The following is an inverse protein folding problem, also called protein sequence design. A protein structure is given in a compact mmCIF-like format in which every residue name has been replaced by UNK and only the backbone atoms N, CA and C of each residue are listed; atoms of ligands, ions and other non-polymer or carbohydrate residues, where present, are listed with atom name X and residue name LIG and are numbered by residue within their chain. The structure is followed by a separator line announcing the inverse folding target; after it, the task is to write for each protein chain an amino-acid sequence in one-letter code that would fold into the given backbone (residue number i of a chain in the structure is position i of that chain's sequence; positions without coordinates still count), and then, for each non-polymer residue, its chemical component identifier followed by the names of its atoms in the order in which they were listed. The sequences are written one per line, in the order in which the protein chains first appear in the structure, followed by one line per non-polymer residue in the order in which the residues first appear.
data_IF_817024094567
#
_entry.id   IF_817024094567
#
_cell.length_a   1.000
_cell.length_b   1.000
_cell.length_c   1.000
_cell.angle_alpha   90.00
_cell.angle_beta   90.00
_cell.angle_gamma   90.00
#
_symmetry.space_group_name_H-M   'P 1'
#
loop_
_entity.id
_entity.type
_entity.pdbx_description
1 polymer ?
#
# COMPACT_ATOMS: atom_id res chain seq x y z
N UNK A 1 -1.34 -12.98 -49.35
CA UNK A 1 -0.52 -13.47 -48.19
C UNK A 1 0.14 -12.95 -47.40
N UNK A 2 0.57 -11.69 -47.49
CA UNK A 2 1.50 -10.62 -46.80
C UNK A 2 0.93 -9.92 -45.93
N UNK A 3 -0.31 -9.36 -46.27
CA UNK A 3 -1.48 -8.67 -45.45
C UNK A 3 -2.41 -9.18 -45.05
N UNK A 4 -2.54 -10.03 -44.78
CA UNK A 4 -2.91 -11.06 -43.65
C UNK A 4 -2.50 -10.70 -42.09
N UNK A 5 -0.81 -11.16 -42.19
CA UNK A 5 0.15 -10.74 -41.12
C UNK A 5 -0.15 -9.16 -40.85
N UNK A 6 0.24 -8.57 -41.42
CA UNK A 6 -0.09 -7.25 -41.35
C UNK A 6 -1.07 -6.43 -40.19
N UNK A 7 -2.49 -7.21 -41.24
CA UNK A 7 -3.47 -6.47 -39.89
C UNK A 7 -3.99 -7.65 -39.05
N UNK A 8 -3.33 -8.66 -38.83
CA UNK A 8 -3.19 -9.59 -37.47
C UNK A 8 -1.85 -9.08 -36.64
N UNK A 9 -0.67 -8.55 -37.09
CA UNK A 9 -0.19 -7.51 -35.96
C UNK A 9 0.12 -6.15 -35.85
N UNK A 10 -0.95 -5.82 -36.55
CA UNK A 10 -1.58 -4.48 -36.16
C UNK A 10 -2.85 -4.31 -34.62
N UNK A 11 -3.39 -5.34 -35.12
CA UNK A 11 -4.62 -5.88 -34.49
C UNK A 11 -3.64 -5.79 -32.71
N UNK A 12 -3.12 -6.76 -32.67
CA UNK A 12 -1.49 -7.02 -31.59
C UNK A 12 -1.19 -5.47 -30.75
N UNK A 13 -0.35 -5.11 -31.93
CA UNK A 13 0.10 -3.84 -31.46
C UNK A 13 -0.45 -2.57 -30.92
N UNK A 14 -1.67 -2.30 -31.72
CA UNK A 14 -2.62 -1.80 -31.71
C UNK A 14 -2.47 -1.08 -29.84
N UNK A 15 -3.49 -2.24 -29.21
CA UNK A 15 -3.49 -2.23 -27.58
C UNK A 15 -2.64 -1.98 -26.96
N UNK A 16 -1.32 -2.84 -27.43
CA UNK A 16 -0.27 -2.92 -26.70
C UNK A 16 0.16 -1.69 -26.91
N UNK A 17 0.21 -0.55 -27.80
CA UNK A 17 0.71 0.40 -27.78
C UNK A 17 -0.15 1.48 -26.82
N UNK A 18 -1.00 1.55 -26.73
CA UNK A 18 -2.03 2.43 -26.41
C UNK A 18 -1.69 2.07 -24.56
N UNK A 19 -1.72 0.94 -24.35
CA UNK A 19 -1.55 0.51 -22.80
C UNK A 19 0.06 0.37 -22.46
N UNK A 20 0.65 0.96 -23.23
CA UNK A 20 2.45 1.29 -22.90
C UNK A 20 2.25 3.06 -22.95
N UNK A 21 1.63 3.85 -23.85
CA UNK A 21 1.33 5.14 -23.79
C UNK A 21 0.90 5.48 -22.25
N UNK A 22 -0.36 4.93 -22.17
CA UNK A 22 -1.41 5.07 -20.72
C UNK A 22 -0.10 5.01 -19.78
N UNK A 23 0.40 3.88 -19.73
CA UNK A 23 1.51 4.04 -18.56
C UNK A 23 2.67 4.73 -18.48
N UNK A 24 2.93 5.05 -19.99
CA UNK A 24 3.92 6.41 -20.03
C UNK A 24 3.34 7.97 -18.91
N UNK A 25 1.71 7.64 -19.64
CA UNK A 25 1.55 9.42 -18.76
C UNK A 25 0.99 8.97 -17.47
N UNK A 26 1.06 8.29 -17.45
CA UNK A 26 0.69 8.23 -15.80
C UNK A 26 1.79 8.04 -14.83
N UNK A 27 3.08 7.33 -15.36
CA UNK A 27 4.77 7.51 -15.22
C UNK A 27 5.08 9.21 -15.04
N UNK A 28 4.56 9.69 -15.89
CA UNK A 28 5.41 11.44 -16.09
C UNK A 28 4.17 12.05 -15.21
N UNK A 29 3.05 12.08 -14.55
CA UNK A 29 1.95 13.11 -13.89
C UNK A 29 2.72 12.51 -12.90
N UNK A 30 3.02 10.93 -12.09
CA UNK A 30 3.63 10.83 -10.55
C UNK A 30 4.74 11.46 -10.75
N UNK A 31 5.54 11.64 -11.88
CA UNK A 31 6.90 12.44 -11.63
C UNK A 31 6.50 14.05 -11.47
N UNK A 32 5.84 14.47 -12.16
CA UNK A 32 5.28 15.99 -12.21
C UNK A 32 4.80 15.59 -10.37
N UNK A 33 3.71 15.13 -10.09
CA UNK A 33 3.59 15.51 -8.38
C UNK A 33 4.15 15.47 -7.71
N UNK A 34 5.22 14.33 -7.99
CA UNK A 34 6.96 14.49 -6.85
C UNK A 34 7.35 15.71 -6.78
N UNK A 35 7.72 16.09 -8.07
CA UNK A 35 8.76 17.00 -8.11
C UNK A 35 8.33 18.53 -7.68
N UNK A 36 6.52 18.28 -7.93
CA UNK A 36 5.81 19.71 -7.44
C UNK A 36 5.93 19.58 -5.90
N UNK A 37 5.55 18.30 -5.02
CA UNK A 37 5.52 18.22 -3.85
C UNK A 37 7.02 18.77 -3.07
N UNK A 38 7.80 17.83 -3.66
CA UNK A 38 9.14 17.88 -3.36
C UNK A 38 9.67 19.57 -3.43
N UNK A 39 9.68 20.23 -4.09
CA UNK A 39 9.91 21.93 -4.07
C UNK A 39 9.40 22.36 -3.36
N UNK A 40 7.45 22.56 -2.96
CA UNK A 40 7.38 22.84 -1.67
C UNK A 40 7.61 22.19 -0.56
N UNK A 41 8.45 21.06 -0.25
CA UNK A 41 8.87 20.43 0.45
C UNK A 41 10.22 21.40 1.14
N UNK A 42 10.64 21.94 0.28
CA UNK A 42 12.33 22.19 0.20
C UNK A 42 12.00 23.95 0.54
N UNK A 43 10.58 24.39 0.15
CA UNK A 43 10.26 25.88 0.61
C UNK A 43 9.59 25.74 1.79
N UNK A 44 9.62 24.45 3.07
CA UNK A 44 9.12 25.15 4.21
C UNK A 44 7.22 25.12 3.65
N UNK A 45 6.99 24.94 2.65
CA UNK A 45 5.37 25.24 2.54
C UNK A 45 4.43 24.21 2.39
N UNK A 46 5.12 23.00 2.82
CA UNK A 46 4.03 21.91 2.65
C UNK A 46 2.87 21.86 3.57
N UNK A 47 1.78 22.01 3.00
CA UNK A 47 0.58 21.79 4.39
C UNK A 47 0.68 20.18 4.83
N UNK A 48 -0.58 19.99 5.86
CA UNK A 48 -0.14 18.39 6.45
C UNK A 48 -1.08 17.33 5.33
N UNK A 49 -1.98 18.07 4.50
CA UNK A 49 -2.84 17.22 3.57
C UNK A 49 -1.46 16.67 2.36
N UNK A 50 -1.00 17.95 2.23
CA UNK A 50 0.23 17.76 0.83
C UNK A 50 1.38 16.74 1.11
N UNK A 51 2.02 16.71 2.25
CA UNK A 51 2.63 15.45 3.47
C UNK A 51 2.06 14.65 2.99
N UNK A 52 0.74 14.52 3.42
CA UNK A 52 0.41 12.88 3.26
C UNK A 52 0.21 12.46 1.96
N UNK A 53 -0.16 13.64 1.04
CA UNK A 53 0.18 13.08 -0.42
C UNK A 53 0.98 13.03 -0.74
N UNK A 54 2.53 12.98 -0.68
CA UNK A 54 4.16 13.12 -0.43
C UNK A 54 4.30 11.24 0.06
N UNK A 55 4.04 11.69 1.07
CA UNK A 55 4.02 10.11 1.53
C UNK A 55 3.25 8.95 0.73
N UNK A 56 2.19 9.03 -0.11
CA UNK A 56 1.53 8.17 -0.97
C UNK A 56 2.58 8.21 -1.94
N UNK A 57 2.87 9.45 -2.85
CA UNK A 57 3.42 9.40 -4.04
C UNK A 57 5.24 8.84 -3.89
N UNK A 58 5.53 8.59 -2.77
CA UNK A 58 7.04 8.09 -2.43
C UNK A 58 6.97 6.45 -2.48
N UNK A 59 5.83 6.17 -1.68
CA UNK A 59 4.90 4.43 -1.62
C UNK A 59 4.48 3.96 -2.99
N UNK A 60 4.05 4.95 -3.78
CA UNK A 60 3.78 4.65 -5.32
C UNK A 60 5.21 4.44 -6.38
N UNK A 61 5.86 5.47 -5.90
CA UNK A 61 7.17 5.64 -6.25
C UNK A 61 8.74 4.51 -5.98
N UNK A 62 7.82 3.60 -4.68
CA UNK A 62 8.76 2.59 -4.02
C UNK A 62 10.34 3.39 -3.21
N UNK A 63 9.97 4.77 -2.73
CA UNK A 63 11.21 5.21 -2.47
C UNK A 63 10.84 5.03 -0.63
N UNK A 64 11.10 3.89 -0.58
CA UNK A 64 10.87 3.22 1.16
C UNK A 64 11.18 4.30 2.22
N UNK A 65 12.89 3.91 1.80
CA UNK A 65 13.79 5.19 2.76
C UNK A 65 13.12 6.46 3.21
N UNK A 66 12.96 7.14 1.93
CA UNK A 66 11.92 8.46 2.05
C UNK A 66 10.86 8.56 2.79
N UNK A 67 9.82 7.33 2.82
CA UNK A 67 8.58 7.38 2.80
C UNK A 67 8.35 7.19 4.29
N UNK A 68 9.64 6.14 4.81
CA UNK A 68 9.45 5.87 6.10
C UNK A 68 10.44 6.86 7.00
N UNK A 69 11.10 7.58 6.43
CA UNK A 69 11.33 8.89 7.48
C UNK A 69 10.63 10.06 7.60
N UNK A 70 9.83 10.48 6.22
CA UNK A 70 8.32 11.35 6.18
C UNK A 70 7.48 10.70 7.31
N UNK A 71 7.24 9.22 7.62
CA UNK A 71 5.96 8.82 8.13
C UNK A 71 6.64 8.71 9.89
N UNK A 72 7.53 8.58 10.02
CA UNK A 72 8.44 8.98 11.70
C UNK A 72 8.24 9.85 12.03
N UNK A 73 8.50 11.20 10.65
CA UNK A 73 8.47 13.21 11.32
C UNK A 73 7.06 13.06 11.75
N UNK A 74 6.89 12.83 13.20
CA UNK A 74 6.15 13.54 14.09
C UNK A 74 4.97 14.65 14.09
N UNK A 75 5.26 15.73 13.74
CA UNK A 75 4.15 16.62 13.57
C UNK A 75 3.31 16.55 13.12
N UNK A 76 3.11 15.96 11.86
CA UNK A 76 2.08 15.85 10.91
C UNK A 76 0.88 14.83 11.00
N UNK A 77 1.13 13.70 12.58
CA UNK A 77 0.53 12.42 12.68
C UNK A 77 -0.56 12.88 14.06
N UNK A 78 -1.67 13.25 13.12
CA UNK A 78 -3.17 13.68 14.16
C UNK A 78 -3.42 11.89 14.54
N UNK A 79 -4.06 12.06 15.87
CA UNK A 79 -4.42 10.12 15.97
C UNK A 79 -5.54 9.53 14.93
N UNK A 80 -6.10 10.30 14.12
CA UNK A 80 -7.05 9.89 13.23
C UNK A 80 -5.81 8.61 12.22
N UNK A 81 -5.10 9.68 11.44
CA UNK A 81 -4.00 9.35 10.95
C UNK A 81 -2.90 8.28 11.03
N UNK A 82 -2.80 8.38 12.35
CA UNK A 82 -1.88 6.99 13.42
C UNK A 82 -2.11 5.77 12.88
N UNK A 83 -3.18 5.11 13.02
CA UNK A 83 -3.49 3.94 12.66
C UNK A 83 -3.27 3.34 11.01
N UNK A 84 -3.27 4.42 9.93
CA UNK A 84 -3.03 4.90 8.57
C UNK A 84 -1.72 4.65 8.26
N UNK A 85 -1.20 5.49 8.96
CA UNK A 85 0.59 5.75 8.64
C UNK A 85 1.41 4.65 9.49
N UNK A 86 1.22 3.48 10.51
CA UNK A 86 1.39 2.27 10.86
C UNK A 86 1.34 1.66 9.87
N UNK A 87 -0.22 1.38 9.45
CA UNK A 87 -0.49 0.24 8.28
C UNK A 87 0.85 0.61 7.25
N UNK A 88 1.22 1.96 6.78
CA UNK A 88 1.99 2.21 5.71
C UNK A 88 3.19 2.10 5.57
N UNK A 89 3.74 2.24 7.10
CA UNK A 89 5.02 1.72 7.82
C UNK A 89 5.22 0.07 7.51
N UNK A 90 3.95 -0.42 8.59
CA UNK A 90 3.75 -1.90 7.89
C UNK A 90 3.91 -2.49 6.87
N UNK A 91 3.41 -1.74 5.89
CA UNK A 91 3.45 -1.74 4.36
C UNK A 91 4.74 -1.67 3.45
N UNK A 92 5.22 -0.84 3.89
CA UNK A 92 6.71 -0.58 3.71
C UNK A 92 7.83 -1.39 3.96
N UNK A 93 7.54 -2.15 5.41
CA UNK A 93 8.56 -3.09 5.94
C UNK A 93 8.19 -4.68 5.04
N UNK A 94 7.28 -4.58 4.97
CA UNK A 94 6.31 -5.96 4.51
C UNK A 94 6.76 -6.27 3.02
N UNK A 95 7.00 -4.71 2.15
CA UNK A 95 7.19 -4.31 0.67
C UNK A 95 8.95 -4.65 0.59
N UNK A 96 9.85 -4.68 1.38
CA UNK A 96 10.92 -4.83 1.69
C UNK A 96 11.47 -6.10 2.59
N UNK A 97 10.82 -7.16 2.59
CA UNK A 97 10.52 -7.98 2.83
C UNK A 97 10.85 -8.25 5.05
N UNK A 98 10.85 -7.24 5.55
CA UNK A 98 10.90 -7.13 6.75
C UNK A 98 9.81 -7.68 7.93
N UNK A 99 9.75 -8.67 7.50
CA UNK A 99 8.30 -9.01 8.15
C UNK A 99 8.70 -8.66 9.96
N UNK A 100 9.45 -8.79 10.91
CA UNK A 100 9.76 -8.42 11.92
C UNK A 100 8.79 -7.27 12.00
N UNK A 101 9.30 -6.16 11.28
CA UNK A 101 9.05 -4.71 11.62
C UNK A 101 7.38 -4.54 11.11
N UNK A 102 7.47 -5.22 9.92
CA UNK A 102 5.82 -5.23 9.60
C UNK A 102 4.75 -5.83 10.63
N UNK A 103 4.87 -6.80 10.99
CA UNK A 103 4.19 -7.07 11.96
C UNK A 103 4.28 -6.26 13.13
N UNK A 104 5.28 -5.94 13.53
CA UNK A 104 4.95 -4.63 14.90
C UNK A 104 4.42 -3.35 14.44
N UNK A 105 4.35 -2.43 13.22
CA UNK A 105 3.62 -1.59 12.63
C UNK A 105 2.09 -2.04 12.65
N UNK A 106 2.15 -3.20 12.02
CA UNK A 106 0.53 -3.37 11.60
C UNK A 106 -0.27 -4.02 13.03
N UNK A 107 0.30 -4.41 14.18
CA UNK A 107 -0.22 -4.96 15.37
C UNK A 107 -0.30 -3.47 15.97
N UNK A 108 0.64 -2.08 16.59
CA UNK A 108 0.31 -1.14 16.70
C UNK A 108 -0.82 -0.14 15.59
N UNK A 109 -1.11 -0.41 14.74
CA UNK A 109 -2.27 0.00 13.67
C UNK A 109 -3.15 -0.62 14.17
N UNK A 110 -3.70 -1.87 14.62
CA UNK A 110 -4.64 -2.45 14.87
C UNK A 110 -4.82 -2.03 16.43
N UNK A 111 -4.09 -1.28 17.21
CA UNK A 111 -4.36 -1.22 18.54
C UNK A 111 -4.89 0.25 18.50
N UNK A 112 -4.25 1.09 17.55
CA UNK A 112 -4.76 2.35 17.11
C UNK A 112 -6.62 2.44 16.65
N UNK A 113 -6.41 1.49 16.11
CA UNK A 113 -8.19 1.63 16.11
C UNK A 113 -8.77 0.47 15.54
N UNK A 114 -9.84 0.65 16.41
CA UNK A 114 -10.74 -0.18 16.92
C UNK A 114 -11.40 -1.24 14.92
N UNK A 115 -11.66 -2.12 15.34
CA UNK A 115 -11.86 -2.52 13.49
C UNK A 115 -11.87 -2.29 12.35
N UNK A 116 -10.27 -1.95 12.51
CA UNK A 116 -9.41 -1.29 11.24
C UNK A 116 -8.97 -2.63 10.48
N UNK A 117 -10.37 -2.62 9.50
CA UNK A 117 -9.69 -4.25 9.13
C UNK A 117 -8.80 -4.70 7.81
N UNK A 118 -8.58 -3.46 7.35
CA UNK A 118 -6.60 -3.28 6.10
C UNK A 118 -5.58 -3.64 6.99
N UNK A 119 -5.55 -2.67 8.08
CA UNK A 119 -4.48 -3.01 9.09
C UNK A 119 -4.27 -5.06 9.54
N UNK A 120 -5.74 -5.53 10.29
CA UNK A 120 -5.94 -6.57 10.59
C UNK A 120 -5.67 -7.83 9.42
N UNK A 121 -6.18 -7.32 8.23
CA UNK A 121 -6.28 -8.61 7.06
C UNK A 121 -4.09 -8.29 6.61
N UNK A 122 -3.74 -7.47 6.92
CA UNK A 122 -2.16 -7.28 7.16
C UNK A 122 -1.59 -7.83 7.93
N UNK A 123 -2.28 -7.67 9.48
CA UNK A 123 -0.85 -8.33 10.76
C UNK A 123 -1.79 -10.24 10.06
N UNK A 124 -3.03 -10.23 9.99
CA UNK A 124 -2.81 -11.99 9.80
C UNK A 124 -2.21 -12.28 8.34
N UNK A 125 -1.97 -11.85 7.82
CA UNK A 125 -1.29 -12.34 6.40
C UNK A 125 0.35 -12.20 6.79
N UNK A 126 1.06 -11.65 7.71
CA UNK A 126 2.56 -11.35 7.97
C UNK A 126 2.73 -13.02 8.54
N UNK A 127 1.60 -12.92 10.00
CA UNK A 127 1.32 -13.96 10.93
C UNK A 127 1.25 -15.55 9.89
N UNK A 128 0.54 -15.30 8.55
CA UNK A 128 0.47 -16.48 7.81
C UNK A 128 1.99 -16.97 7.18
N UNK A 129 2.49 -15.89 6.63
CA UNK A 129 4.05 -15.83 6.41
C UNK A 129 5.01 -16.61 6.84
N UNK A 130 4.87 -15.83 8.71
CA UNK A 130 5.54 -16.43 9.22
C UNK A 130 5.40 -17.65 10.20
N UNK A 131 4.22 -18.37 9.50
CA UNK A 131 3.46 -19.62 9.79
C UNK A 131 3.09 -19.41 11.47
N UNK A 132 2.92 -18.59 11.58
CA UNK A 132 1.75 -18.31 13.24
C UNK A 132 0.18 -18.46 12.70
N UNK A 133 0.01 -19.62 12.45
CA UNK A 133 -1.42 -19.96 11.58
C UNK A 133 -2.42 -19.28 13.02
N UNK A 134 -2.10 -19.87 14.20
CA UNK A 134 -2.35 -20.02 15.29
C UNK A 134 -3.09 -18.50 15.74
N UNK A 135 -2.18 -17.18 15.19
CA UNK A 135 -2.40 -16.05 15.56
C UNK A 135 -3.10 -15.60 14.31
N UNK A 136 -2.81 -15.82 12.96
CA UNK A 136 -3.68 -16.06 11.96
C UNK A 136 -4.96 -15.64 11.61
N UNK A 137 -4.98 -16.89 12.18
CA UNK A 137 -6.80 -17.52 12.33
C UNK A 137 -7.46 -16.75 13.51
N UNK A 138 -7.12 -16.37 14.74
CA UNK A 138 -7.40 -15.54 15.86
C UNK A 138 -7.68 -14.12 15.09
N UNK A 139 -6.97 -13.56 14.51
CA UNK A 139 -7.17 -12.40 13.94
C UNK A 139 -8.28 -12.20 12.75
N UNK A 140 -8.31 -13.26 12.19
CA UNK A 140 -9.27 -13.32 10.87
C UNK A 140 -10.83 -13.41 11.90
N UNK A 141 -11.17 -14.42 13.03
CA UNK A 141 -11.88 -14.70 13.47
C UNK A 141 -13.00 -13.33 13.74
N UNK A 142 -11.30 -12.41 14.31
CA UNK A 142 -12.10 -10.98 15.00
C UNK A 142 -12.58 -10.20 13.78
N UNK A 143 -11.97 -10.00 12.66
CA UNK A 143 -12.29 -9.84 11.26
C UNK A 143 -13.94 -10.10 11.30
N UNK A 144 -14.53 -11.30 11.40
CA UNK A 144 -15.53 -11.23 11.39
C UNK A 144 -16.80 -11.25 12.43
N UNK A 145 -16.15 -10.52 13.44
CA UNK A 145 -16.28 -10.16 14.59
C UNK A 145 -16.86 -8.76 13.79
N UNK A 146 -16.17 -8.11 13.67
CA UNK A 146 -16.38 -6.60 12.67
C UNK A 146 -16.84 -6.91 11.50
N UNK A 147 -17.12 -7.49 10.27
CA UNK A 147 -17.31 -7.62 9.72
C UNK A 147 -17.80 -9.04 9.10
N UNK A 148 -19.15 -9.61 9.35
CA UNK A 148 -19.40 -11.06 9.27
C UNK A 148 -19.44 -11.43 7.51
N UNK A 149 -19.37 -10.70 7.11
CA UNK A 149 -19.43 -11.16 5.45
C UNK A 149 -17.89 -11.29 4.83
N UNK A 150 -16.90 -10.61 5.63
CA UNK A 150 -15.34 -10.75 4.92
C UNK A 150 -15.34 -12.06 4.74
N UNK A 151 -15.35 -12.13 3.14
CA UNK A 151 -15.07 -13.51 2.30
C UNK A 151 -13.47 -14.10 2.29
N UNK A 152 -12.27 -13.07 2.63
CA UNK A 152 -11.42 -13.07 2.85
C UNK A 152 -10.57 -14.10 4.07
N UNK A 153 -11.73 -13.55 5.16
CA UNK A 153 -11.49 -13.80 6.52
C UNK A 153 -12.09 -15.43 6.16
N UNK A 154 -13.69 -15.77 5.70
CA UNK A 154 -13.60 -17.10 5.91
C UNK A 154 -13.09 -18.14 5.22
N UNK A 155 -12.78 -17.89 3.84
CA UNK A 155 -11.55 -18.19 3.24
C UNK A 155 -10.64 -18.84 3.83
N UNK A 156 -9.76 -17.53 4.48
CA UNK A 156 -8.49 -17.76 5.23
C UNK A 156 -8.75 -18.66 6.62
N UNK A 157 -9.40 -18.56 7.41
CA UNK A 157 -9.53 -19.71 8.32
C UNK A 157 -9.97 -21.39 8.01
N UNK A 158 -10.78 -21.47 6.72
CA UNK A 158 -10.82 -22.68 5.99
C UNK A 158 -9.85 -23.20 5.58
N UNK A 159 -8.08 -22.23 5.46
CA UNK A 159 -7.30 -23.08 4.81
C UNK A 159 -6.18 -23.30 5.55
N UNK A 160 -6.19 -22.57 6.81
CA UNK A 160 -4.94 -22.56 7.60
C UNK A 160 -4.94 -23.46 8.96
#
# INVERSE_FOLDING_TARGET
MPNIYLLVLFVILFPLAFLVTWQILNMVYIEYIYLSLQKKYIADSLSSIEYLNFIKVLVIKKLWFDAIRFLELRPYMNKECLSRCLNTLGFIYESITEYGLAEQYYFEAVNSKSCYLVAMQNLAKIYDLKKKNHLAIAIYKYILRCDPKNVIAKRRISSL
#
